data_IF_012300143787
#
_entry.id   IF_012300143787
#
_cell.length_a   1.000
_cell.length_b   1.000
_cell.length_c   1.000
_cell.angle_alpha   90.00
_cell.angle_beta   90.00
_cell.angle_gamma   90.00
#
_symmetry.space_group_name_H-M   'P 1'
#
loop_
_entity.id
_entity.type
_entity.pdbx_description
1 polymer ?
#
# COMPACT_ATOMS: atom_id res chain seq x y z
N UNK A 1 -5.26 0.96 20.71
CA UNK A 1 -4.51 1.53 19.67
C UNK A 1 -5.32 1.73 18.18
N UNK A 2 -5.72 0.29 18.11
CA UNK A 2 -7.10 0.27 17.08
C UNK A 2 -7.54 1.27 17.03
N UNK A 3 -8.35 1.59 17.74
CA UNK A 3 -9.26 2.44 18.14
C UNK A 3 -8.86 3.84 18.05
N UNK A 4 -7.73 4.60 18.48
CA UNK A 4 -7.27 5.57 18.38
C UNK A 4 -6.72 5.56 16.51
N UNK A 5 -5.99 4.90 15.88
CA UNK A 5 -5.55 4.68 14.64
C UNK A 5 -7.30 4.86 13.86
N UNK A 6 -8.06 4.36 13.84
CA UNK A 6 -9.21 4.42 13.26
C UNK A 6 -10.31 5.51 13.61
N UNK A 7 -10.04 6.45 14.74
CA UNK A 7 -10.56 7.76 14.86
C UNK A 7 -9.62 8.96 14.43
N UNK A 8 -8.20 8.59 13.76
CA UNK A 8 -7.47 9.97 13.79
C UNK A 8 -8.00 9.63 12.08
N UNK A 9 -7.88 8.78 11.58
CA UNK A 9 -8.41 8.01 10.06
C UNK A 9 -9.58 8.70 9.79
N UNK A 10 -10.51 8.37 10.56
CA UNK A 10 -12.15 9.16 10.27
C UNK A 10 -11.98 10.00 9.94
N UNK A 11 -11.38 10.85 11.29
CA UNK A 11 -11.24 12.61 11.32
C UNK A 11 -10.55 13.12 10.36
N UNK A 12 -9.80 12.49 9.69
CA UNK A 12 -9.03 13.09 8.32
C UNK A 12 -9.94 13.31 7.06
N UNK A 13 -9.78 14.60 6.87
CA UNK A 13 -10.47 15.10 5.23
C UNK A 13 -10.06 14.46 4.50
N UNK A 14 -10.65 14.14 2.94
CA UNK A 14 -9.79 13.39 2.14
C UNK A 14 -8.91 14.49 1.37
N UNK A 15 -8.83 15.88 1.36
CA UNK A 15 -8.40 16.81 0.95
C UNK A 15 -7.01 16.99 1.85
N UNK A 16 -7.05 16.42 3.37
CA UNK A 16 -6.06 17.09 4.35
C UNK A 16 -5.34 15.55 3.97
N UNK A 17 -5.72 14.41 3.85
CA UNK A 17 -4.87 13.16 3.28
C UNK A 17 -4.18 13.33 1.92
N UNK A 18 -5.05 13.86 1.13
CA UNK A 18 -4.11 13.81 -0.36
C UNK A 18 -2.73 14.96 -0.28
N UNK A 19 -2.83 16.02 0.73
CA UNK A 19 -2.13 16.73 0.60
C UNK A 19 -0.82 16.36 1.29
N UNK A 20 -1.25 15.15 2.28
CA UNK A 20 -0.03 14.86 3.42
C UNK A 20 1.05 13.92 2.39
N UNK A 21 0.15 12.54 1.80
CA UNK A 21 0.49 12.02 0.68
C UNK A 21 1.40 12.64 -0.34
N UNK A 22 1.06 13.49 -0.41
CA UNK A 22 1.65 14.11 -1.64
C UNK A 22 3.14 14.94 -1.49
N UNK A 23 3.14 15.15 -0.14
CA UNK A 23 4.15 16.00 0.46
C UNK A 23 5.55 14.86 0.48
N UNK A 24 6.95 15.28 0.83
CA UNK A 24 8.33 14.41 1.29
C UNK A 24 8.04 14.44 2.40
N UNK A 25 8.23 13.14 3.14
CA UNK A 25 8.60 12.79 4.38
C UNK A 25 9.42 13.70 4.81
N UNK A 26 10.37 14.58 4.71
CA UNK A 26 11.84 15.70 5.28
C UNK A 26 10.50 16.39 5.70
N UNK A 27 9.79 16.59 4.56
CA UNK A 27 8.54 18.19 5.10
C UNK A 27 7.36 18.23 5.48
N UNK A 28 6.94 17.01 6.10
CA UNK A 28 6.17 16.67 7.06
C UNK A 28 6.36 16.41 8.48
N UNK A 29 6.19 17.50 9.45
CA UNK A 29 5.74 17.69 10.12
C UNK A 29 5.67 16.78 11.67
N UNK A 30 5.19 15.79 10.97
CA UNK A 30 4.91 14.03 11.29
C UNK A 30 5.02 13.30 10.67
N UNK A 31 5.91 12.97 10.41
CA UNK A 31 6.22 11.62 9.06
C UNK A 31 4.90 10.64 9.61
N UNK A 32 4.54 10.32 10.46
CA UNK A 32 3.23 9.08 11.11
C UNK A 32 2.48 9.90 10.14
N UNK A 33 2.02 10.86 10.00
CA UNK A 33 0.45 11.41 9.72
C UNK A 33 0.16 11.08 8.07
N UNK A 34 1.65 10.50 7.44
CA UNK A 34 1.41 10.13 5.56
C UNK A 34 0.66 8.76 5.54
N UNK A 35 1.18 7.67 6.67
CA UNK A 35 0.57 6.56 6.34
C UNK A 35 -1.26 6.78 7.24
N UNK A 36 -1.02 7.28 7.97
CA UNK A 36 -2.64 7.64 8.42
C UNK A 36 -3.42 8.38 7.27
N UNK A 37 -2.77 8.83 6.15
CA UNK A 37 -3.15 9.89 5.08
C UNK A 37 -3.49 8.44 3.58
N UNK A 38 -2.20 7.76 4.19
CA UNK A 38 -2.74 6.45 3.26
C UNK A 38 -3.71 5.73 3.27
N UNK A 39 -3.90 5.14 4.33
CA UNK A 39 -4.88 4.49 5.11
C UNK A 39 -6.58 5.06 4.99
N UNK A 40 -6.72 6.50 5.11
CA UNK A 40 -7.62 7.59 4.79
C UNK A 40 -8.17 7.27 3.49
N UNK A 41 -7.21 7.07 2.62
CA UNK A 41 -7.78 7.08 1.05
C UNK A 41 -8.12 5.87 0.52
N UNK A 42 -7.98 4.88 1.04
CA UNK A 42 -8.64 3.74 1.01
C UNK A 42 -9.82 4.04 0.53
N UNK A 43 -10.39 4.83 1.76
CA UNK A 43 -11.98 4.73 2.14
C UNK A 43 -12.42 5.49 0.82
N UNK A 44 -11.39 6.24 0.06
CA UNK A 44 -11.48 7.37 -1.08
C UNK A 44 -11.92 6.93 -2.40
N UNK A 45 -13.13 7.11 -2.98
CA UNK A 45 -13.35 6.70 -4.80
C UNK A 45 -12.59 7.67 -5.55
N UNK A 46 -11.73 8.48 -5.13
CA UNK A 46 -11.80 9.37 -6.35
C UNK A 46 -10.17 9.64 -7.33
N UNK A 47 -10.18 9.94 -8.53
CA UNK A 47 -9.48 9.70 -9.19
C UNK A 47 -7.67 10.40 -8.65
N UNK A 48 -8.03 10.76 -8.04
CA UNK A 48 -6.62 11.66 -7.49
C UNK A 48 -6.39 11.08 -6.11
N UNK A 49 -7.07 10.23 -5.59
CA UNK A 49 -6.70 9.27 -4.26
C UNK A 49 -6.36 7.96 -4.93
N UNK A 50 -6.34 7.63 -5.94
CA UNK A 50 -6.19 6.31 -6.79
C UNK A 50 -4.92 6.37 -7.04
N UNK A 51 -4.84 7.52 -7.95
CA UNK A 51 -2.93 7.97 -8.09
C UNK A 51 -2.03 8.46 -7.37
N UNK A 52 -2.31 8.70 -6.05
CA UNK A 52 -1.38 9.38 -5.33
C UNK A 52 -0.93 8.00 -3.99
N UNK A 53 -2.13 7.00 -4.27
CA UNK A 53 -1.92 5.48 -3.50
C UNK A 53 -0.67 4.77 -4.68
N UNK A 54 -0.90 4.93 -6.09
CA UNK A 54 -0.01 4.11 -6.89
C UNK A 54 1.10 4.45 -6.81
N UNK A 55 1.01 5.96 -6.79
CA UNK A 55 2.35 6.57 -6.87
C UNK A 55 3.59 6.22 -5.67
N UNK A 56 2.70 6.30 -4.23
CA UNK A 56 3.25 5.69 -3.24
C UNK A 56 4.15 4.12 -3.28
N UNK A 57 2.95 3.52 -3.96
CA UNK A 57 3.68 2.20 -4.28
C UNK A 57 4.97 2.36 -4.83
N UNK A 58 5.09 3.08 -5.99
CA UNK A 58 5.55 2.74 -6.68
C UNK A 58 7.01 3.45 -6.68
N UNK A 59 6.69 4.58 -5.85
CA UNK A 59 7.76 5.99 -6.27
C UNK A 59 8.55 6.25 -4.60
N UNK A 60 7.59 5.08 -3.03
CA UNK A 60 8.07 5.29 -2.11
C UNK A 60 9.93 4.63 -1.54
N UNK A 61 10.68 5.21 -0.97
CA UNK A 61 11.66 4.29 -0.72
C UNK A 61 11.28 2.94 -0.08
N UNK A 62 11.78 2.18 -0.04
CA UNK A 62 12.67 0.90 0.85
C UNK A 62 13.29 1.08 2.30
N UNK A 63 13.72 2.23 2.14
CA UNK A 63 15.26 2.35 3.15
C UNK A 63 14.57 2.88 3.90
N UNK A 64 13.55 4.42 4.35
CA UNK A 64 13.39 5.23 5.02
C UNK A 64 12.16 4.37 5.96
N UNK A 65 11.94 4.14 7.15
CA UNK A 65 11.18 4.30 7.55
C UNK A 65 9.83 4.31 7.79
N UNK A 66 9.47 5.46 7.73
CA UNK A 66 8.11 6.37 7.31
C UNK A 66 7.91 6.25 6.13
N UNK A 67 8.35 6.03 5.08
CA UNK A 67 8.04 6.09 3.64
C UNK A 67 7.60 4.37 3.42
N UNK A 68 8.54 3.43 3.87
CA UNK A 68 8.03 2.00 3.98
C UNK A 68 6.88 1.64 4.75
N UNK A 69 6.51 1.95 5.59
CA UNK A 69 5.02 2.16 6.33
C UNK A 69 4.30 2.78 5.52
N UNK A 70 4.57 4.03 4.83
CA UNK A 70 3.00 4.43 4.18
C UNK A 70 3.29 3.69 3.09
N UNK A 71 4.31 2.84 2.18
CA UNK A 71 4.10 2.33 1.11
C UNK A 71 3.20 1.22 1.35
N UNK A 72 3.53 0.30 2.61
CA UNK A 72 2.80 -0.91 3.00
C UNK A 72 0.83 -0.31 3.31
N UNK A 73 0.88 0.95 4.01
CA UNK A 73 -0.55 1.27 3.92
C UNK A 73 -1.13 1.54 2.74
N UNK A 74 -0.51 2.16 2.12
CA UNK A 74 -0.96 2.41 0.54
C UNK A 74 -1.21 1.51 -0.22
N UNK A 75 -0.73 -0.17 -0.28
CA UNK A 75 -0.98 -1.30 -0.35
C UNK A 75 -2.57 -1.63 -0.03
N UNK A 76 -2.40 -1.85 1.24
CA UNK A 76 -3.22 -2.39 1.66
C UNK A 76 -4.93 -1.59 1.50
N UNK A 77 -4.80 0.29 1.20
CA UNK A 77 -5.56 1.00 1.10
C UNK A 77 -6.12 0.56 -0.25
N UNK A 78 -5.18 0.16 -1.76
CA UNK A 78 -5.51 0.08 -2.37
C UNK A 78 -6.35 -1.57 -2.94
N UNK A 79 -5.84 -2.14 -2.11
CA UNK A 79 -7.15 -3.57 -1.98
C UNK A 79 -8.70 -3.06 -1.37
N UNK A 80 -8.48 -2.65 -0.31
CA UNK A 80 -9.46 -1.62 0.26
C UNK A 80 -10.26 -1.07 -0.52
N UNK A 81 -9.71 -0.59 -1.88
CA UNK A 81 -10.76 0.42 -2.75
C UNK A 81 -11.53 -0.97 -3.65
N UNK A 82 -10.62 -2.17 -3.97
CA UNK A 82 -10.96 -3.21 -4.88
C UNK A 82 -10.79 -2.49 -6.25
N UNK A 83 -10.09 -1.71 -6.38
CA UNK A 83 -10.36 -1.19 -8.13
C UNK A 83 -9.11 -1.85 -8.97
N UNK A 84 -9.49 -2.51 -9.46
CA UNK A 84 -8.78 -3.46 -11.02
C UNK A 84 -7.41 -2.82 -11.49
N UNK A 85 -7.49 -1.56 -11.38
CA UNK A 85 -6.49 -0.61 -11.49
C UNK A 85 -5.06 -1.02 -11.14
N UNK A 86 -5.44 -0.95 -9.81
CA UNK A 86 -4.11 -1.79 -8.82
C UNK A 86 -3.26 -2.45 -9.31
N UNK A 87 -3.99 -3.81 -9.69
CA UNK A 87 -3.37 -5.19 -9.77
C UNK A 87 -1.86 -5.04 -10.69
N UNK A 88 -1.82 -3.96 -11.72
CA UNK A 88 -0.26 -4.60 -12.19
C UNK A 88 0.62 -3.91 -10.70
N UNK A 89 0.47 -2.43 -10.32
CA UNK A 89 1.08 -2.06 -9.16
C UNK A 89 1.44 -3.44 -7.95
N UNK A 90 0.37 -4.10 -7.07
CA UNK A 90 -0.06 -4.89 -6.20
C UNK A 90 1.38 -6.00 -6.90
N UNK A 91 1.19 -6.61 -8.43
CA UNK A 91 1.79 -7.84 -8.89
C UNK A 91 3.34 -7.21 -8.71
N UNK A 92 3.66 -6.24 -9.15
CA UNK A 92 5.00 -5.83 -8.88
C UNK A 92 5.55 -5.60 -7.71
N UNK A 93 4.73 -5.47 -6.54
CA UNK A 93 5.03 -5.79 -5.44
C UNK A 93 5.76 -7.38 -4.91
N UNK A 94 5.19 -8.08 -5.73
CA UNK A 94 5.39 -9.77 -5.09
C UNK A 94 6.67 -9.70 -5.37
N UNK A 95 7.67 -9.02 -6.29
CA UNK A 95 9.22 -9.17 -6.54
C UNK A 95 10.13 -8.59 -5.47
N UNK A 96 9.68 -7.57 -4.33
CA UNK A 96 10.17 -7.33 -3.73
C UNK A 96 11.20 -7.51 -2.56
N UNK A 97 11.37 -7.10 -1.83
CA UNK A 97 12.45 -7.49 -0.71
C UNK A 97 11.66 -7.43 0.67
N UNK A 98 10.69 -6.45 0.68
CA UNK A 98 9.61 -5.98 1.96
C UNK A 98 8.72 -7.43 2.05
N UNK A 99 9.31 -8.62 3.22
CA UNK A 99 8.26 -9.20 3.50
C UNK A 99 6.74 -8.69 3.61
N UNK A 100 7.18 -8.00 4.44
CA UNK A 100 5.45 -7.25 4.75
C UNK A 100 4.58 -6.55 3.48
N UNK A 101 5.04 -6.11 2.57
CA UNK A 101 4.40 -5.47 1.76
C UNK A 101 4.41 -6.30 0.71
N UNK A 102 4.68 -7.79 0.57
CA UNK A 102 4.58 -8.73 -0.01
C UNK A 102 3.28 -9.21 0.57
N UNK A 103 3.03 -9.79 1.70
CA UNK A 103 1.94 -10.18 2.23
C UNK A 103 0.93 -9.18 2.22
N UNK A 104 0.54 -8.02 2.13
CA UNK A 104 -0.19 -6.92 2.33
C UNK A 104 -0.36 -6.75 0.34
N UNK A 105 0.53 -6.92 -0.52
CA UNK A 105 -0.07 -7.18 -1.59
C UNK A 105 -0.80 -8.43 -1.97
N UNK A 106 -0.47 -9.44 -1.34
CA UNK A 106 -1.39 -10.72 -1.61
C UNK A 106 -2.39 -10.59 -1.18
N UNK A 107 -2.80 -10.18 0.29
CA UNK A 107 -4.13 -10.01 0.78
C UNK A 107 -5.01 -9.06 -0.25
N UNK A 108 -4.38 -7.61 -0.69
CA UNK A 108 -4.80 -6.64 -1.32
C UNK A 108 -5.39 -7.24 -3.21
N UNK A 109 -4.63 -8.66 -3.50
CA UNK A 109 -4.67 -8.98 -4.69
C UNK A 109 -5.95 -9.68 -4.42
N UNK A 110 -6.25 -10.39 -3.32
CA UNK A 110 -6.99 -11.41 -2.92
C UNK A 110 -8.26 -10.67 -3.06
N UNK A 111 -8.63 -9.15 -1.95
CA UNK A 111 -9.70 -8.60 -1.66
C UNK A 111 -10.26 -8.00 -3.23
N UNK A 112 -9.20 -7.68 -4.52
CA UNK A 112 -9.52 -7.33 -5.53
C UNK A 112 -10.21 -7.95 -6.55
N UNK A 113 -9.78 -9.82 -5.92
CA UNK A 113 -10.12 -10.87 -6.83
C UNK A 113 -9.85 -11.43 -7.75
N UNK A 114 -8.18 -10.68 -8.05
CA UNK A 114 -7.21 -11.27 -8.63
C UNK A 114 -6.74 -12.84 -9.00
N UNK A 115 -7.01 -13.19 -10.09
CA UNK A 115 -6.75 -14.32 -10.42
C UNK A 115 -5.08 -15.06 -11.11
N UNK A 116 -4.22 -15.62 -10.44
CA UNK A 116 -3.09 -15.48 -11.24
C UNK A 116 -2.84 -16.20 -12.44
N UNK A 117 -2.09 -15.82 -13.18
CA UNK A 117 -1.70 -16.76 -14.47
C UNK A 117 -0.69 -17.93 -13.81
N UNK A 118 -0.55 -18.91 -14.50
CA UNK A 118 0.57 -19.89 -14.33
C UNK A 118 1.60 -19.51 -14.01
N UNK A 119 2.39 -18.59 -14.30
CA UNK A 119 3.49 -17.93 -14.00
C UNK A 119 3.83 -17.37 -12.66
N UNK A 120 2.15 -16.93 -11.72
CA UNK A 120 2.36 -15.94 -11.08
C UNK A 120 1.81 -17.12 -9.78
N UNK A 121 1.51 -18.13 -9.95
CA UNK A 121 1.37 -19.55 -8.94
C UNK A 121 3.27 -19.85 -8.95
N UNK A 122 3.43 -20.07 -10.01
CA UNK A 122 4.63 -21.26 -9.68
C UNK A 122 5.59 -19.74 -8.81
N UNK A 123 5.34 -18.56 -9.03
CA UNK A 123 6.46 -17.30 -7.67
C UNK A 123 5.85 -17.51 -6.84
N UNK A 124 4.20 -17.70 -6.52
CA UNK A 124 3.29 -17.69 -5.27
C UNK A 124 4.18 -18.54 -4.33
N UNK A 125 4.02 -20.04 -4.90
CA UNK A 125 4.99 -21.31 -4.55
C UNK A 125 6.16 -21.19 -4.00
N UNK A 126 6.98 -21.06 -4.85
CA UNK A 126 7.99 -20.32 -4.45
C UNK A 126 8.39 -19.91 -2.97
N UNK A 127 7.49 -18.36 -3.34
CA UNK A 127 7.28 -17.79 -1.46
C UNK A 127 6.91 -18.31 -0.81
N UNK A 128 6.37 -19.12 -0.59
CA UNK A 128 5.68 -19.92 0.61
C UNK A 128 6.43 -21.21 0.74
N UNK A 129 7.16 -21.73 -0.34
CA UNK A 129 8.49 -23.09 0.13
C UNK A 129 9.21 -22.23 0.17
N UNK A 130 9.79 -21.15 0.92
CA UNK A 130 11.04 -20.08 1.05
C UNK A 130 12.12 -20.83 0.32
N UNK A 131 11.86 -20.77 -1.16
CA UNK A 131 12.53 -21.36 -2.28
C UNK A 131 12.89 -19.91 -2.77
N UNK A 132 12.74 -18.65 -2.97
CA UNK A 132 13.01 -17.25 -3.10
C UNK A 132 13.11 -16.86 -1.91
N UNK A 133 14.29 -16.48 -1.90
CA UNK A 133 14.20 -15.55 -0.48
C UNK A 133 14.45 -14.23 -0.44
N UNK A 134 13.38 -13.47 0.36
CA UNK A 134 13.24 -12.51 0.50
C UNK A 134 13.51 -11.70 1.44
N UNK A 135 14.98 -11.90 1.68
CA UNK A 135 16.20 -11.32 2.43
C UNK A 135 16.57 -10.54 1.64
#
# INVERSE_FOLDING_TARGET
>A
MAERFDVLVQGMSENDALKLLLENTLNVQRPADRYFAATRLGLSTTEESLNLLLHAVNGLSTDELYDRITRRKSIEALGRRKDVRAIPALVGVLSCTDTEAVINAITSLVRIGWEPLPDDIDLLLSLFNGEVTLV
#
